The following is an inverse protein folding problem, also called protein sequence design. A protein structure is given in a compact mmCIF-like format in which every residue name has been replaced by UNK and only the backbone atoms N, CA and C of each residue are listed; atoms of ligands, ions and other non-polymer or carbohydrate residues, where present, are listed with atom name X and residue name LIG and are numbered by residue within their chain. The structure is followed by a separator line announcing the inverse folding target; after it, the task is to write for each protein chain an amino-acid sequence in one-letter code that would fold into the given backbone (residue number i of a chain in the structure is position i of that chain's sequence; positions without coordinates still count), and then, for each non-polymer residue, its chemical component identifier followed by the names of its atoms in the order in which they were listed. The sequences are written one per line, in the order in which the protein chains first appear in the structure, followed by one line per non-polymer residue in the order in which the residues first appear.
data_IF_050232254109
#
_entry.id   IF_050232254109
#
_cell.length_a   1.000
_cell.length_b   1.000
_cell.length_c   1.000
_cell.angle_alpha   90.00
_cell.angle_beta   90.00
_cell.angle_gamma   90.00
#
_symmetry.space_group_name_H-M   'P 1'
#
loop_
_entity.id
_entity.type
_entity.pdbx_description
1 polymer ?
#
# COMPACT_ATOMS: atom_id res chain seq x y z
N UNK A 1 7.76 8.67 -29.59
CA UNK A 1 7.93 8.06 -28.05
C UNK A 1 9.35 9.14 -27.41
N UNK A 2 9.93 9.59 -26.26
CA UNK A 2 10.73 10.61 -25.67
C UNK A 2 11.50 9.14 -25.14
N UNK A 3 12.60 9.74 -24.52
CA UNK A 3 13.25 8.56 -23.74
C UNK A 3 12.87 8.18 -22.64
N UNK A 4 12.27 8.62 -21.81
CA UNK A 4 11.39 8.71 -20.68
C UNK A 4 10.20 7.30 -20.76
N UNK A 5 9.73 7.44 -22.23
CA UNK A 5 8.70 6.83 -22.42
C UNK A 5 9.12 5.39 -22.76
N UNK A 6 10.18 5.51 -23.82
CA UNK A 6 10.77 4.22 -24.02
C UNK A 6 11.90 3.21 -22.58
N UNK A 7 12.07 4.11 -21.62
CA UNK A 7 12.79 3.26 -20.70
C UNK A 7 11.37 2.91 -19.55
N UNK A 8 10.24 3.48 -19.69
CA UNK A 8 8.91 2.92 -18.99
C UNK A 8 8.55 1.63 -19.34
N UNK A 9 8.45 1.67 -20.98
CA UNK A 9 8.04 0.67 -22.01
C UNK A 9 8.84 -0.86 -21.54
N UNK A 10 10.13 -0.42 -21.50
CA UNK A 10 10.97 -1.51 -21.27
C UNK A 10 10.96 -2.25 -19.93
N UNK A 11 10.87 -1.40 -18.99
CA UNK A 11 10.81 -1.67 -17.22
C UNK A 11 9.63 -2.34 -17.49
N UNK A 12 8.27 -1.91 -17.91
CA UNK A 12 6.85 -2.76 -18.22
C UNK A 12 7.15 -4.28 -18.44
N UNK A 13 7.89 -4.32 -20.07
CA UNK A 13 7.94 -5.72 -20.26
C UNK A 13 8.73 -6.36 -20.12
N UNK A 14 10.03 -5.57 -18.91
CA UNK A 14 10.56 -6.72 -18.25
C UNK A 14 9.80 -7.05 -17.21
N UNK A 15 9.22 -6.68 -16.52
CA UNK A 15 8.06 -7.18 -15.36
C UNK A 15 7.02 -8.14 -15.58
N UNK A 16 6.52 -7.96 -17.16
CA UNK A 16 5.80 -9.04 -17.70
C UNK A 16 6.56 -9.92 -17.93
N UNK A 17 7.71 -9.93 -18.97
CA UNK A 17 8.47 -11.11 -18.72
C UNK A 17 8.91 -11.87 -17.45
N UNK A 18 8.92 -11.41 -16.26
CA UNK A 18 9.29 -11.53 -14.84
C UNK A 18 8.43 -12.73 -14.36
N UNK A 19 7.04 -11.70 -14.70
CA UNK A 19 6.07 -12.74 -14.29
C UNK A 19 5.32 -13.64 -15.04
N UNK A 20 5.88 -13.43 -16.14
CA UNK A 20 5.29 -14.95 -17.01
C UNK A 20 6.33 -16.23 -17.21
N UNK A 21 7.20 -15.64 -16.76
CA UNK A 21 8.63 -17.09 -16.17
C UNK A 21 8.03 -17.64 -14.83
N UNK A 22 7.58 -17.07 -13.85
CA UNK A 22 7.76 -17.04 -12.89
C UNK A 22 5.70 -17.63 -12.32
N UNK A 23 4.94 -17.55 -13.34
CA UNK A 23 3.68 -18.36 -14.15
C UNK A 23 4.40 -19.59 -14.68
N UNK A 24 4.78 -19.72 -15.41
CA UNK A 24 5.05 -21.13 -16.24
C UNK A 24 5.96 -21.82 -15.57
N UNK A 25 6.92 -21.65 -14.40
CA UNK A 25 7.80 -22.13 -13.84
C UNK A 25 6.73 -23.09 -12.35
N UNK A 26 5.81 -22.32 -11.92
CA UNK A 26 4.81 -22.76 -11.07
C UNK A 26 4.04 -23.75 -11.68
N UNK A 27 3.45 -23.46 -13.42
CA UNK A 27 2.62 -24.71 -13.91
C UNK A 27 3.33 -25.76 -13.63
N UNK A 28 4.92 -25.95 -13.98
CA UNK A 28 6.08 -26.80 -13.96
C UNK A 28 5.97 -27.63 -12.79
N UNK A 29 6.02 -26.61 -11.71
CA UNK A 29 6.18 -26.89 -10.41
C UNK A 29 5.08 -27.86 -9.86
N UNK A 30 3.83 -27.34 -9.76
CA UNK A 30 3.16 -27.69 -9.49
C UNK A 30 2.04 -28.70 -10.15
N UNK A 31 2.31 -28.61 -11.12
CA UNK A 31 1.53 -29.60 -12.17
C UNK A 31 0.60 -29.41 -12.54
N UNK A 32 0.02 -27.85 -12.79
CA UNK A 32 -1.56 -27.24 -13.18
C UNK A 32 -1.33 -26.59 -14.42
N UNK A 33 -2.53 -26.19 -14.67
CA UNK A 33 -2.81 -25.91 -16.25
C UNK A 33 -2.65 -24.54 -15.82
N UNK A 34 -2.85 -23.45 -16.91
CA UNK A 34 -2.87 -22.03 -16.49
C UNK A 34 -4.36 -21.57 -16.11
N UNK A 35 -5.45 -22.39 -15.80
CA UNK A 35 -6.56 -21.52 -15.43
C UNK A 35 -6.44 -22.20 -14.04
N UNK A 36 -5.69 -23.42 -13.76
CA UNK A 36 -5.89 -23.50 -12.32
C UNK A 36 -4.55 -22.69 -11.13
N UNK A 37 -3.96 -22.31 -12.40
CA UNK A 37 -2.96 -21.38 -11.74
C UNK A 37 -2.95 -20.13 -11.25
N UNK A 38 -4.30 -19.48 -12.38
CA UNK A 38 -4.70 -18.18 -12.09
C UNK A 38 -5.80 -18.28 -11.08
N UNK A 39 -6.56 -19.76 -10.80
CA UNK A 39 -7.27 -19.44 -9.57
C UNK A 39 -6.15 -19.42 -8.73
N UNK A 40 -4.88 -19.96 -8.26
CA UNK A 40 -4.45 -19.95 -7.44
C UNK A 40 -3.65 -18.96 -6.96
N UNK A 41 -3.47 -17.83 -8.17
CA UNK A 41 -2.09 -16.80 -7.89
C UNK A 41 -3.26 -15.61 -8.24
N UNK A 42 -4.32 -15.40 -8.60
CA UNK A 42 -4.88 -14.69 -8.65
C UNK A 42 -6.62 -14.65 -8.15
N UNK A 43 -6.93 -14.52 -6.69
CA UNK A 43 -7.67 -14.72 -5.91
C UNK A 43 -9.02 -13.51 -6.01
N UNK A 44 -10.19 -13.81 -6.01
CA UNK A 44 -11.07 -13.08 -6.40
C UNK A 44 -10.57 -11.80 -6.12
N UNK A 45 -10.69 -10.29 -6.67
CA UNK A 45 -10.29 -9.45 -6.39
C UNK A 45 -11.10 -7.85 -6.77
N UNK A 46 -11.18 -7.01 -5.58
CA UNK A 46 -11.73 -5.60 -6.55
C UNK A 46 -10.40 -4.74 -6.20
N UNK A 47 -11.32 -3.98 -7.16
CA UNK A 47 -10.22 -2.67 -7.43
C UNK A 47 -10.24 -1.06 -7.46
N UNK A 48 -9.80 -0.37 -6.97
CA UNK A 48 -10.38 0.68 -6.35
C UNK A 48 -11.19 1.36 -5.62
N UNK A 49 -11.42 0.48 -4.86
CA UNK A 49 -12.73 0.20 -4.06
C UNK A 49 -12.50 1.31 -2.96
N UNK A 50 -13.92 2.39 -3.35
CA UNK A 50 -13.81 3.67 -2.34
C UNK A 50 -14.45 3.29 -0.63
N UNK A 51 -14.17 3.24 0.06
CA UNK A 51 -14.30 2.86 1.77
C UNK A 51 -14.21 4.64 2.50
N UNK A 52 -15.55 4.29 3.17
CA UNK A 52 -15.59 5.03 3.69
C UNK A 52 -15.92 4.91 5.58
N UNK A 53 -14.86 5.15 6.68
CA UNK A 53 -15.58 5.11 8.33
C UNK A 53 -15.57 6.49 8.23
N UNK A 54 -16.53 6.44 8.94
CA UNK A 54 -17.52 8.11 9.72
C UNK A 54 -17.18 7.53 11.02
N UNK A 55 -17.12 6.64 11.86
CA UNK A 55 -16.65 6.63 13.08
C UNK A 55 -15.07 7.17 13.42
N UNK A 56 -13.94 7.15 12.51
CA UNK A 56 -13.07 7.53 12.42
C UNK A 56 -12.83 8.44 11.34
N UNK A 57 -13.54 9.02 10.83
CA UNK A 57 -13.73 10.35 9.58
C UNK A 57 -12.28 9.75 8.77
N UNK A 58 -12.29 8.11 8.57
CA UNK A 58 -11.63 8.12 7.27
C UNK A 58 -11.90 8.05 6.01
N UNK A 59 -11.34 7.98 5.20
CA UNK A 59 -11.87 7.90 3.87
C UNK A 59 -10.67 7.24 3.06
N UNK A 60 -11.02 6.53 2.01
CA UNK A 60 -10.01 5.71 1.25
C UNK A 60 -10.14 5.09 0.04
N UNK A 61 -9.06 4.88 -1.14
CA UNK A 61 -9.10 4.31 -2.42
C UNK A 61 -8.67 2.94 -2.20
N UNK A 62 -9.05 2.08 -1.97
CA UNK A 62 -8.27 0.93 -1.83
C UNK A 62 -7.78 0.06 -3.38
N UNK A 63 -6.64 0.15 -3.65
CA UNK A 63 -6.30 -0.26 -5.08
C UNK A 63 -6.49 -1.62 -5.38
N UNK A 64 -6.33 -2.41 -4.37
CA UNK A 64 -7.11 -4.11 -4.65
C UNK A 64 -7.05 -4.50 -3.46
N UNK A 65 -8.03 -4.89 -3.27
CA UNK A 65 -8.61 -6.18 -2.18
C UNK A 65 -8.78 -7.41 -3.08
N UNK A 66 -7.78 -8.70 -2.47
CA UNK A 66 -7.68 -10.04 -2.57
C UNK A 66 -8.73 -10.48 -1.48
N UNK A 67 -9.46 -11.73 -2.26
CA UNK A 67 -10.01 -12.28 -1.24
C UNK A 67 -10.28 -13.69 -1.33
N UNK A 68 -9.64 -14.19 -0.10
CA UNK A 68 -9.03 -16.03 0.07
C UNK A 68 -9.35 -16.01 0.91
N UNK A 69 -10.64 -17.50 0.94
CA UNK A 69 -11.01 -18.46 2.01
C UNK A 69 -12.10 -17.49 2.71
N UNK A 70 -12.76 -16.36 2.52
CA UNK A 70 -13.46 -15.71 3.50
C UNK A 70 -12.75 -14.55 4.19
N UNK A 71 -11.41 -14.38 3.66
CA UNK A 71 -10.13 -13.66 4.42
C UNK A 71 -10.02 -12.34 3.36
N UNK A 72 -9.77 -11.07 3.54
CA UNK A 72 -10.19 -9.72 3.25
C UNK A 72 -8.53 -9.32 3.17
N UNK A 73 -7.52 -9.27 2.35
CA UNK A 73 -6.29 -8.89 1.88
C UNK A 73 -6.18 -7.46 1.23
N UNK A 74 -6.40 -6.23 1.74
CA UNK A 74 -6.03 -4.45 0.86
C UNK A 74 -4.52 -4.91 0.68
N UNK A 75 -4.50 -4.78 -0.13
CA UNK A 75 -2.66 -4.48 -1.08
C UNK A 75 -2.74 -3.15 -1.84
N UNK A 76 -1.84 -2.39 -1.34
CA UNK A 76 -1.61 -1.01 -1.83
C UNK A 76 -0.22 -1.38 -2.84
N UNK A 77 -0.46 -0.48 -4.20
CA UNK A 77 0.09 -0.19 -5.46
C UNK A 77 1.21 0.61 -5.48
N UNK A 78 2.38 0.35 -5.46
CA UNK A 78 3.70 0.99 -5.12
C UNK A 78 4.64 1.38 -6.85
N UNK A 79 4.82 2.25 -7.51
CA UNK A 79 5.49 2.80 -8.24
C UNK A 79 7.39 2.79 -8.00
N UNK A 80 7.23 3.35 -6.45
CA UNK A 80 8.50 3.68 -6.60
C UNK A 80 9.11 2.07 -5.84
N UNK A 81 10.52 2.24 -5.73
CA UNK A 81 11.23 1.28 -4.87
C UNK A 81 10.91 0.80 -3.13
N UNK A 82 10.94 -0.11 -3.17
CA UNK A 82 11.19 -0.97 -1.72
C UNK A 82 11.91 -0.57 -0.62
N UNK A 83 11.98 -0.18 0.49
CA UNK A 83 13.62 -0.39 1.66
C UNK A 83 14.09 -1.63 1.22
N UNK A 84 15.00 -1.66 1.96
CA UNK A 84 15.78 -2.52 2.62
C UNK A 84 15.19 -4.02 3.05
N UNK A 85 14.31 -3.50 3.83
CA UNK A 85 13.76 -4.39 4.67
C UNK A 85 12.40 -3.67 4.83
N UNK A 86 11.23 -4.59 5.06
CA UNK A 86 9.57 -4.03 5.51
C UNK A 86 9.13 -3.22 4.31
N UNK A 87 8.74 -2.41 4.57
CA UNK A 87 8.17 -1.34 3.72
C UNK A 87 8.27 0.51 4.22
N UNK A 88 8.24 1.08 3.41
CA UNK A 88 8.04 2.60 3.62
C UNK A 88 7.33 2.87 5.44
N UNK A 89 7.49 3.84 6.15
CA UNK A 89 6.34 4.30 7.34
C UNK A 89 5.03 4.66 6.63
N UNK A 90 5.24 5.33 5.46
CA UNK A 90 3.95 6.02 5.15
C UNK A 90 2.83 5.31 4.26
N UNK A 91 3.73 3.75 3.62
CA UNK A 91 3.30 2.48 2.99
C UNK A 91 2.56 1.45 4.05
N UNK A 92 2.82 1.45 5.05
CA UNK A 92 2.78 0.92 6.28
C UNK A 92 1.86 1.84 6.94
N UNK A 93 1.21 2.52 7.56
CA UNK A 93 0.03 3.89 7.59
C UNK A 93 -0.64 3.56 6.89
N UNK A 94 -0.56 3.47 5.73
CA UNK A 94 -1.67 3.61 4.50
C UNK A 94 -2.12 2.20 4.36
N UNK A 95 -1.19 0.96 4.94
CA UNK A 95 -2.02 -0.48 4.97
C UNK A 95 -2.65 -0.70 5.93
N UNK A 96 -2.44 -0.19 7.57
CA UNK A 96 -3.35 -0.07 8.75
C UNK A 96 -4.46 0.74 8.16
N UNK A 97 -4.37 1.45 7.56
CA UNK A 97 -5.83 2.22 7.17
C UNK A 97 -6.56 1.47 6.31
N UNK A 98 -5.80 0.77 5.59
CA UNK A 98 -6.66 0.06 4.41
C UNK A 98 -7.31 -1.18 4.94
N UNK A 99 -6.60 -1.50 6.13
CA UNK A 99 -7.03 -2.87 7.09
C UNK A 99 -8.77 -2.22 8.11
N UNK A 100 -8.09 -1.20 8.26
CA UNK A 100 -9.32 -0.81 9.43
C UNK A 100 -10.35 -0.02 8.53
N UNK A 101 -10.32 0.12 7.15
CA UNK A 101 -11.77 0.45 6.11
C UNK A 101 -12.37 -0.57 5.84
N UNK A 102 -11.59 -1.73 5.67
CA UNK A 102 -11.88 -3.22 4.99
C UNK A 102 -13.06 -4.21 6.15
N UNK A 103 -12.24 -3.86 7.45
CA UNK A 103 -12.68 -4.39 8.33
C UNK A 103 -14.17 -3.63 9.10
N UNK A 104 -14.49 -2.44 9.18
CA UNK A 104 -15.81 -1.78 9.21
C UNK A 104 -16.58 -1.77 7.70
N UNK A 105 -16.05 -1.89 6.50
CA UNK A 105 -16.83 -2.07 5.16
C UNK A 105 -17.67 -4.19 5.82
N UNK A 106 -16.60 -4.83 6.02
CA UNK A 106 -16.65 -6.18 5.42
C UNK A 106 -17.06 -6.71 6.90
N UNK A 107 -17.37 -6.18 7.50
CA UNK A 107 -16.99 -6.74 9.14
C UNK A 107 -16.23 -7.79 9.25
N UNK A 108 -15.04 -8.03 8.92
CA UNK A 108 -13.93 -8.59 9.03
C UNK A 108 -13.25 -8.39 10.33
N UNK A 109 -11.78 -9.11 10.24
CA UNK A 109 -10.79 -8.49 10.81
C UNK A 109 -9.76 -9.04 10.46
N UNK A 110 -8.68 -8.05 9.64
CA UNK A 110 -7.31 -8.31 8.69
C UNK A 110 -6.28 -7.86 9.70
N UNK A 111 -5.37 -9.58 9.48
CA UNK A 111 -4.20 -9.10 10.22
C UNK A 111 -3.24 -9.28 9.73
N UNK A 112 -3.42 -9.05 7.63
CA UNK A 112 -2.19 -8.56 7.35
C UNK A 112 -2.59 -8.24 6.41
N UNK A 113 -1.91 -7.11 5.55
CA UNK A 113 -2.04 -6.13 4.64
C UNK A 113 -0.67 -6.21 3.57
N UNK A 114 -1.05 -6.14 2.23
CA UNK A 114 0.61 -6.45 1.80
C UNK A 114 0.66 -4.94 0.80
N UNK A 115 1.92 -4.24 0.43
CA UNK A 115 2.58 -3.81 -0.64
C UNK A 115 3.15 -4.16 -1.67
N UNK A 116 2.71 -3.98 -2.96
CA UNK A 116 3.11 -4.39 -4.29
C UNK A 116 4.29 -3.12 -4.95
N UNK A 117 5.31 -3.53 -4.56
CA UNK A 117 6.50 -2.46 -5.23
C UNK A 117 6.20 -2.86 -6.99
N UNK A 118 5.49 -2.26 -7.46
CA UNK A 118 5.46 -2.46 -9.05
C UNK A 118 6.73 -3.10 -9.64
N UNK A 119 7.78 -1.54 -9.63
CA UNK A 119 8.80 -1.53 -10.37
C UNK A 119 9.47 -2.54 -10.43
N UNK A 120 9.77 -3.50 -8.89
CA UNK A 120 10.59 -4.39 -9.05
C UNK A 120 9.35 -6.00 -8.66
N UNK A 121 8.51 -6.08 -9.02
CA UNK A 121 7.41 -7.04 -8.88
C UNK A 121 7.64 -7.98 -7.57
N UNK A 122 7.63 -7.13 -6.39
CA UNK A 122 8.01 -7.38 -4.66
C UNK A 122 6.83 -7.22 -4.44
N UNK A 123 6.19 -8.11 -3.56
CA UNK A 123 5.66 -7.85 -3.16
C UNK A 123 5.97 -8.12 -1.16
N UNK A 124 5.45 -7.10 -0.69
CA UNK A 124 5.37 -6.79 1.17
C UNK A 124 4.60 -7.18 2.14
N UNK A 125 4.61 -7.79 3.11
CA UNK A 125 3.82 -8.37 3.92
C UNK A 125 3.78 -7.39 5.40
N UNK A 126 2.77 -6.82 5.34
CA UNK A 126 2.73 -5.87 6.43
C UNK A 126 1.86 -6.49 7.65
N UNK A 127 2.45 -6.75 9.32
CA UNK A 127 1.30 -7.47 9.89
C UNK A 127 0.54 -6.42 10.87
N UNK A 128 -0.70 -6.62 10.93
CA UNK A 128 -1.84 -5.58 11.32
C UNK A 128 -1.97 -6.04 13.01
N UNK A 129 -0.76 -6.05 13.86
CA UNK A 129 -0.85 -6.47 14.92
C UNK A 129 -1.90 -5.28 15.75
N UNK A 130 -2.02 -5.27 17.49
CA UNK A 130 -2.02 -4.51 18.23
C UNK A 130 -1.24 -2.93 18.30
N UNK A 131 0.07 -3.51 17.75
CA UNK A 131 1.11 -2.27 18.28
C UNK A 131 1.02 -1.53 16.78
N UNK A 132 0.98 -2.12 15.81
CA UNK A 132 0.28 -1.53 14.37
C UNK A 132 -0.72 -0.22 14.35
N UNK A 133 -1.90 -0.77 15.22
CA UNK A 133 -3.00 -0.51 15.44
C UNK A 133 -2.97 0.48 16.46
N UNK A 134 -1.98 0.96 17.35
CA UNK A 134 -1.68 1.60 18.61
C UNK A 134 -0.79 3.05 17.41
N UNK A 135 0.07 2.73 16.95
CA UNK A 135 0.73 3.46 16.07
C UNK A 135 -0.26 4.13 15.47
N UNK A 136 -1.26 3.82 14.45
CA UNK A 136 -1.33 4.16 13.40
C UNK A 136 -2.58 5.49 14.06
N UNK A 137 -3.53 4.69 15.61
CA UNK A 137 -4.36 5.57 16.05
C UNK A 137 -3.59 6.99 16.12
N UNK A 138 -2.64 6.57 17.23
CA UNK A 138 -1.72 7.91 17.52
C UNK A 138 -1.16 9.05 16.94
N UNK A 139 -1.16 8.29 15.10
CA UNK A 139 -1.06 9.37 14.08
C UNK A 139 -2.02 10.06 14.12
N UNK A 140 -3.59 9.06 13.96
CA UNK A 140 -4.86 9.88 13.57
C UNK A 140 -5.15 10.70 14.73
N UNK A 141 -4.77 10.34 15.73
CA UNK A 141 -5.45 11.26 17.01
C UNK A 141 -4.59 12.53 16.72
N UNK A 142 -3.28 12.76 16.35
CA UNK A 142 -2.18 14.06 16.14
C UNK A 142 -3.10 14.80 14.92
N UNK A 143 -3.19 13.92 13.54
CA UNK A 143 -4.01 14.83 12.95
C UNK A 143 -5.02 15.21 12.93
N UNK A 144 -6.12 14.69 14.22
CA UNK A 144 -7.25 15.01 13.98
C UNK A 144 -6.77 16.34 15.30
N UNK A 145 -6.14 16.62 15.80
CA UNK A 145 -5.68 17.84 16.78
C UNK A 145 -4.84 19.10 16.10
N UNK A 146 -4.60 19.00 14.74
CA UNK A 146 -4.03 19.68 13.82
C UNK A 146 -5.39 20.67 13.34
N UNK A 147 -6.37 19.67 12.71
CA UNK A 147 -7.15 19.92 11.92
C UNK A 147 -8.20 20.62 13.11
N UNK A 148 -8.46 20.46 14.38
CA UNK A 148 -8.95 21.06 15.08
C UNK A 148 -8.72 22.33 15.75
N UNK A 149 -7.49 22.05 16.06
CA UNK A 149 -6.19 23.64 16.97
C UNK A 149 -6.06 24.24 16.38
N UNK A 150 -5.19 23.94 14.64
CA UNK A 150 -4.70 24.50 14.25
C UNK A 150 -3.31 24.36 14.35
N UNK A 151 -3.02 23.60 15.20
CA UNK A 151 -1.41 23.28 15.90
C UNK A 151 -0.59 22.83 14.75
N UNK A 152 0.09 23.76 14.50
CA UNK A 152 1.24 23.05 13.41
C UNK A 152 2.57 21.96 14.35
N UNK A 153 2.25 21.14 13.43
CA UNK A 153 3.24 19.70 14.41
C UNK A 153 5.01 20.33 14.48
N UNK A 154 5.60 19.95 15.27
CA UNK A 154 6.89 20.25 15.76
C UNK A 154 7.36 19.26 14.71
N UNK A 155 8.34 19.39 13.48
CA UNK A 155 8.80 18.65 12.41
C UNK A 155 9.93 18.71 12.74
N UNK A 156 10.82 17.81 13.13
CA UNK A 156 12.41 17.54 12.83
C UNK A 156 12.71 16.64 11.59
N UNK A 157 12.54 17.46 10.99
CA UNK A 157 12.96 17.00 9.31
C UNK A 157 14.42 16.97 9.07
N UNK A 158 15.36 16.15 7.90
CA UNK A 158 16.58 16.49 7.33
C UNK A 158 16.50 17.60 6.98
N UNK A 159 17.42 18.31 6.66
CA UNK A 159 17.91 19.84 5.53
C UNK A 159 17.49 19.45 4.48
N UNK A 160 17.56 17.97 3.44
CA UNK A 160 17.06 17.75 2.02
C UNK A 160 15.78 17.81 1.89
N UNK A 161 14.92 17.34 3.18
CA UNK A 161 13.26 17.00 2.77
C UNK A 161 12.75 18.48 2.79
N UNK A 162 13.58 19.11 3.81
CA UNK A 162 12.89 21.08 3.67
C UNK A 162 13.58 21.82 2.22
N UNK A 163 14.39 21.67 1.64
CA UNK A 163 14.67 22.27 0.82
C UNK A 163 13.89 22.25 -0.50
N UNK A 164 13.42 21.24 -0.75
CA UNK A 164 12.16 20.50 -1.91
C UNK A 164 10.08 20.36 -1.20
N UNK A 165 10.56 20.97 0.02
CA UNK A 165 9.51 21.29 0.12
C UNK A 165 8.26 22.00 0.11
N UNK A 166 7.25 21.96 -0.83
CA UNK A 166 6.35 22.84 -1.34
C UNK A 166 5.96 23.97 -0.07
N UNK A 167 6.04 23.58 1.23
CA UNK A 167 5.41 24.19 2.66
C UNK A 167 6.46 24.67 3.41
N UNK A 168 7.60 24.76 2.83
CA UNK A 168 8.73 25.72 3.68
C UNK A 168 8.84 27.17 3.58
N UNK A 169 7.78 27.70 3.12
CA UNK A 169 7.41 29.22 3.71
C UNK A 169 6.89 29.61 4.83
N UNK A 170 5.90 28.33 4.75
CA UNK A 170 4.88 28.03 6.15
C UNK A 170 5.87 27.54 7.25
N UNK A 171 6.62 26.27 6.96
CA UNK A 171 7.11 26.29 8.48
C UNK A 171 8.13 27.34 8.97
N UNK A 172 8.79 28.04 8.13
CA UNK A 172 9.66 28.79 8.43
C UNK A 172 9.24 30.24 9.03
N UNK A 173 7.92 30.13 9.28
CA UNK A 173 6.86 31.65 9.73
C UNK A 173 6.33 31.14 10.75
N UNK A 174 6.44 29.81 11.14
CA UNK A 174 5.94 29.23 12.00
C UNK A 174 6.59 29.17 13.51
#
# INVERSE_FOLDING_TARGET
LNELEKELINEINLNLKILSLKVAQSMKVLDKDGSEIQNLFFPTSMYNYLIRDIGLDLIGVIDKIEVEKGNYFPISLKSSNPPVNGVWDGDFMEAIANALLIEQEFNTYVTVAYVDYLKIATRRAVIIDTDARKSFFKVLTNVNKIIEKGEIPTVKTGLKKCENCEYKELCDNS
#
